data_IF_390069574283
#
_entry.id   IF_390069574283
#
_cell.length_a   1.000
_cell.length_b   1.000
_cell.length_c   1.000
_cell.angle_alpha   90.00
_cell.angle_beta   90.00
_cell.angle_gamma   90.00
#
_symmetry.space_group_name_H-M   'P 1'
#
loop_
_entity.id
_entity.type
_entity.pdbx_description
1 polymer ?
#
# COMPACT_ATOMS: atom_id res chain seq x y z
N UNK A 1 7.99 -29.56 -8.96
CA UNK A 1 9.01 -28.52 -9.35
C UNK A 1 9.16 -27.13 -8.17
N UNK A 2 9.90 -27.10 -7.41
CA UNK A 2 10.22 -25.72 -6.75
C UNK A 2 10.86 -24.60 -7.61
N UNK A 3 9.95 -24.26 -8.69
CA UNK A 3 11.15 -23.45 -9.71
C UNK A 3 10.35 -21.65 -9.34
N UNK A 4 9.77 -21.21 -8.28
CA UNK A 4 9.61 -20.09 -7.75
C UNK A 4 10.05 -19.63 -6.15
N UNK A 5 11.21 -20.58 -5.77
CA UNK A 5 11.75 -20.30 -4.47
C UNK A 5 12.08 -18.97 -4.23
N UNK A 6 12.92 -18.23 -4.72
CA UNK A 6 12.75 -16.84 -4.80
C UNK A 6 11.85 -16.17 -4.44
N UNK A 7 11.02 -15.79 -5.36
CA UNK A 7 9.18 -15.55 -5.10
C UNK A 7 8.55 -15.51 -4.08
N UNK A 8 8.47 -17.44 -3.39
CA UNK A 8 7.59 -17.82 -2.53
C UNK A 8 8.72 -16.97 -1.04
N UNK A 9 10.00 -17.12 -1.18
CA UNK A 9 10.97 -16.09 0.12
C UNK A 9 10.32 -14.58 0.19
N UNK A 10 10.58 -13.76 -1.45
CA UNK A 10 10.40 -12.32 -1.26
C UNK A 10 8.63 -12.40 -0.52
N UNK A 11 7.58 -13.02 -0.82
CA UNK A 11 6.34 -13.13 -0.28
C UNK A 11 6.04 -13.06 0.85
N UNK A 12 6.87 -14.01 1.85
CA UNK A 12 6.89 -14.31 2.90
C UNK A 12 7.70 -13.28 3.52
N UNK A 13 8.85 -12.36 2.72
CA UNK A 13 9.38 -11.48 3.78
C UNK A 13 8.45 -10.09 3.84
N UNK A 14 7.44 -10.21 2.68
CA UNK A 14 6.48 -8.93 2.67
C UNK A 14 5.48 -9.11 3.02
N UNK A 15 5.28 -10.14 3.68
CA UNK A 15 4.16 -10.34 4.50
C UNK A 15 4.29 -10.40 5.87
N UNK A 16 5.46 -11.00 6.16
CA UNK A 16 6.33 -10.61 7.37
C UNK A 16 6.23 -9.21 7.86
N UNK A 17 6.40 -8.24 6.97
CA UNK A 17 6.80 -6.94 7.09
C UNK A 17 5.53 -6.42 7.35
N UNK A 18 4.47 -6.97 7.01
CA UNK A 18 3.08 -6.43 7.11
C UNK A 18 2.58 -6.50 8.09
N UNK A 19 2.48 -7.78 8.77
CA UNK A 19 1.87 -8.25 9.39
C UNK A 19 3.20 -7.39 10.93
N UNK A 20 4.36 -7.17 11.05
CA UNK A 20 5.02 -6.89 11.73
C UNK A 20 4.70 -5.23 12.73
N UNK A 21 4.22 -4.79 11.08
CA UNK A 21 3.84 -2.96 11.13
C UNK A 21 2.11 -2.82 11.80
N UNK A 22 1.65 -3.79 11.40
CA UNK A 22 0.13 -4.19 12.19
C UNK A 22 0.45 -4.03 13.54
N UNK A 23 0.76 -4.91 14.11
CA UNK A 23 0.84 -5.67 15.80
C UNK A 23 1.87 -4.21 16.22
N UNK A 24 2.96 -3.78 15.05
CA UNK A 24 3.34 -2.30 16.13
C UNK A 24 2.49 -1.22 16.00
N UNK A 25 1.69 -0.84 15.55
CA UNK A 25 0.61 0.00 15.55
C UNK A 25 -0.62 -0.34 16.59
N UNK A 26 -0.76 -1.23 16.82
CA UNK A 26 -1.83 -1.36 17.65
C UNK A 26 -1.04 -1.26 19.01
N UNK A 27 -1.85 -0.51 19.77
CA UNK A 27 -1.78 -0.21 21.42
C UNK A 27 -2.00 -0.50 22.18
N UNK A 28 -2.10 -1.83 22.24
CA UNK A 28 -1.68 -3.08 23.34
C UNK A 28 -0.86 -3.45 24.00
N UNK A 29 -1.35 -3.72 25.52
CA UNK A 29 -0.27 -3.71 26.68
C UNK A 29 0.49 -4.85 26.54
N UNK A 30 1.65 -5.09 25.64
CA UNK A 30 2.73 -6.49 25.78
C UNK A 30 2.86 -6.45 27.02
N UNK A 31 3.43 -8.28 27.08
CA UNK A 31 3.86 -8.49 28.03
C UNK A 31 5.81 -8.33 27.81
N UNK A 32 6.75 -8.27 29.02
CA UNK A 32 7.99 -7.72 28.67
C UNK A 32 8.40 -8.77 27.51
N UNK A 33 8.40 -10.02 27.84
CA UNK A 33 8.52 -11.12 26.96
C UNK A 33 8.57 -10.68 25.32
N UNK A 34 7.05 -10.50 25.10
CA UNK A 34 7.03 -9.81 24.06
C UNK A 34 7.20 -8.37 23.46
N UNK A 35 7.84 -7.30 24.47
CA UNK A 35 8.13 -6.52 24.06
C UNK A 35 9.69 -6.25 23.31
N UNK A 36 10.08 -7.54 24.23
CA UNK A 36 11.79 -7.53 23.93
C UNK A 36 11.82 -8.15 22.45
N UNK A 37 11.00 -9.08 22.04
CA UNK A 37 11.27 -9.92 20.98
C UNK A 37 10.47 -8.90 19.73
N UNK A 38 9.55 -7.93 19.92
CA UNK A 38 8.80 -7.06 18.71
C UNK A 38 10.40 -6.17 18.33
N UNK A 39 11.04 -5.72 19.94
CA UNK A 39 12.35 -4.74 19.52
C UNK A 39 12.78 -5.48 18.98
N UNK A 40 13.65 -6.96 18.79
CA UNK A 40 14.84 -7.10 17.68
C UNK A 40 14.31 -7.94 16.16
N UNK A 41 12.87 -7.41 16.03
CA UNK A 41 12.43 -7.24 14.85
C UNK A 41 11.93 -6.09 14.05
N UNK A 42 12.20 -5.04 14.78
CA UNK A 42 11.59 -3.23 14.42
C UNK A 42 12.19 -2.87 13.25
N UNK A 43 13.82 -3.34 13.30
CA UNK A 43 14.29 -2.47 12.14
C UNK A 43 14.12 -3.22 10.86
N UNK A 44 13.32 -4.23 10.74
CA UNK A 44 12.74 -5.05 9.64
C UNK A 44 11.58 -4.11 9.09
N UNK A 45 10.27 -3.34 10.06
CA UNK A 45 9.44 -2.36 9.80
C UNK A 45 9.63 -1.31 9.48
N UNK A 46 10.85 -0.74 9.77
CA UNK A 46 11.72 0.43 9.19
C UNK A 46 12.26 0.92 7.79
N UNK A 47 11.35 0.02 6.90
CA UNK A 47 12.21 -0.16 5.72
C UNK A 47 11.90 1.50 5.14
N UNK A 48 11.10 2.22 5.47
CA UNK A 48 10.63 3.79 5.30
C UNK A 48 12.12 4.93 5.98
N UNK A 49 12.84 3.89 7.26
CA UNK A 49 13.86 4.84 6.96
C UNK A 49 15.16 4.80 6.35
N UNK A 50 15.06 3.66 5.25
CA UNK A 50 15.74 3.88 3.95
C UNK A 50 16.00 5.31 2.86
N UNK A 51 14.16 5.35 3.13
CA UNK A 51 13.56 6.63 2.20
C UNK A 51 12.93 7.47 3.35
N UNK A 52 13.96 7.72 4.49
CA UNK A 52 13.73 8.78 5.15
C UNK A 52 13.93 9.95 4.48
N UNK A 53 13.08 10.78 4.31
CA UNK A 53 13.17 12.49 3.17
C UNK A 53 13.64 13.28 4.54
N UNK A 54 13.61 12.98 5.79
CA UNK A 54 13.71 13.96 6.64
C UNK A 54 15.03 14.08 7.42
N UNK A 55 15.82 13.04 6.28
CA UNK A 55 17.44 13.20 6.30
C UNK A 55 17.62 14.25 5.24
N UNK A 56 17.12 14.03 4.17
CA UNK A 56 17.47 14.99 2.76
C UNK A 56 16.92 16.26 2.99
N UNK A 57 16.50 16.90 3.77
CA UNK A 57 16.61 18.46 4.27
C UNK A 57 15.15 19.16 3.46
N UNK A 58 13.98 17.79 3.17
CA UNK A 58 12.65 18.09 2.88
C UNK A 58 11.71 18.43 4.15
N UNK A 59 11.98 19.56 4.89
CA UNK A 59 11.57 19.62 6.27
C UNK A 59 9.72 20.01 6.81
N UNK A 60 8.92 20.02 5.32
CA UNK A 60 8.00 20.51 5.64
C UNK A 60 6.95 19.26 5.79
N UNK A 61 6.21 18.81 6.66
CA UNK A 61 4.82 17.56 6.44
C UNK A 61 4.70 17.57 5.43
N UNK A 62 3.70 19.06 5.22
CA UNK A 62 2.96 18.69 3.73
C UNK A 62 3.93 18.41 2.24
N UNK A 63 5.36 18.64 2.35
CA UNK A 63 5.69 17.96 1.44
C UNK A 63 6.06 16.32 1.51
N UNK A 64 5.95 15.87 2.49
CA UNK A 64 6.05 14.71 3.12
C UNK A 64 5.03 13.96 2.62
N UNK A 65 3.67 14.41 3.09
CA UNK A 65 1.76 13.94 2.46
C UNK A 65 1.60 13.87 1.17
N UNK A 66 2.10 15.36 0.52
CA UNK A 66 1.53 14.66 -1.09
C UNK A 66 2.67 13.78 -1.63
N UNK A 67 3.79 13.62 -1.30
CA UNK A 67 4.88 13.10 -1.79
C UNK A 67 4.38 11.37 -1.43
N UNK A 68 4.06 10.82 -0.81
CA UNK A 68 3.69 10.02 0.35
C UNK A 68 2.31 9.21 -0.55
N UNK A 69 1.10 10.35 -0.69
CA UNK A 69 -0.16 10.86 -1.82
C UNK A 69 0.63 10.15 -3.02
N UNK A 70 1.63 11.06 -3.83
CA UNK A 70 1.92 9.97 -4.74
C UNK A 70 2.78 8.69 -4.80
N UNK A 71 3.17 8.17 -3.92
CA UNK A 71 3.44 6.97 -3.21
C UNK A 71 3.00 5.78 -4.53
N UNK A 72 1.82 5.52 -4.62
CA UNK A 72 1.38 4.66 -5.51
C UNK A 72 1.12 4.72 -7.34
N UNK A 73 1.11 6.24 -7.31
CA UNK A 73 1.69 7.01 -8.52
C UNK A 73 2.44 6.52 -9.02
N UNK A 74 3.75 6.26 -8.43
CA UNK A 74 5.33 6.16 -8.52
C UNK A 74 5.27 4.72 -8.97
N UNK A 75 4.44 3.75 -8.29
CA UNK A 75 4.43 2.28 -8.50
C UNK A 75 3.76 2.01 -9.90
N UNK A 76 2.35 3.05 -10.01
CA UNK A 76 2.39 2.64 -11.51
C UNK A 76 2.68 3.77 -12.45
N UNK A 77 3.80 4.63 -12.63
CA UNK A 77 4.68 4.42 -13.43
C UNK A 77 5.79 3.48 -13.90
N UNK A 78 6.34 3.11 -12.56
CA UNK A 78 7.53 1.71 -12.66
C UNK A 78 6.47 0.76 -13.69
N UNK A 79 5.36 0.47 -13.43
CA UNK A 79 4.82 -0.59 -14.00
C UNK A 79 4.49 0.08 -15.47
N UNK A 80 4.10 0.92 -15.56
CA UNK A 80 3.84 1.27 -17.42
C UNK A 80 5.31 1.27 -17.93
N UNK A 81 6.97 1.98 -17.32
CA UNK A 81 7.54 1.94 -17.81
C UNK A 81 8.22 0.26 -17.86
N UNK A 82 8.26 -0.50 -17.25
CA UNK A 82 8.41 -2.21 -17.55
C UNK A 82 7.63 -2.86 -18.20
N UNK A 83 6.46 -2.51 -18.55
CA UNK A 83 5.36 -3.02 -19.73
C UNK A 83 5.84 -2.27 -20.91
N UNK A 84 6.11 -0.83 -20.72
CA UNK A 84 6.09 -0.43 -22.19
C UNK A 84 7.85 -0.83 -22.84
N UNK A 85 9.02 -0.81 -21.87
CA UNK A 85 10.12 -1.81 -22.44
C UNK A 85 10.28 -2.71 -22.68
N UNK A 86 9.43 -3.81 -21.91
CA UNK A 86 8.84 -5.20 -22.57
C UNK A 86 8.09 -5.32 -23.71
N UNK A 87 7.17 -4.32 -24.09
CA UNK A 87 6.87 -4.24 -25.73
C UNK A 87 7.67 -3.71 -26.56
N UNK A 88 7.89 -2.81 -26.17
CA UNK A 88 9.65 -2.74 -27.55
C UNK A 88 10.60 -3.71 -27.62
N UNK A 89 10.81 -4.56 -26.39
CA UNK A 89 11.49 -5.43 -26.71
C UNK A 89 10.63 -6.82 -27.45
N UNK A 90 9.36 -6.79 -26.96
CA UNK A 90 8.70 -7.42 -27.26
C UNK A 90 8.41 -7.51 -28.86
N UNK A 91 8.64 -6.70 -29.70
CA UNK A 91 8.47 -6.42 -30.88
C UNK A 91 9.82 -7.22 -31.84
N UNK A 92 11.08 -7.46 -31.43
CA UNK A 92 12.16 -8.14 -31.85
C UNK A 92 12.17 -9.69 -30.82
N UNK A 93 11.34 -9.92 -30.05
CA UNK A 93 11.42 -11.21 -29.17
C UNK A 93 10.41 -11.41 -28.41
N UNK A 94 9.54 -11.76 -28.88
CA UNK A 94 7.67 -11.91 -28.71
C UNK A 94 7.89 -12.77 -27.63
N UNK A 95 8.76 -14.12 -26.68
CA UNK A 95 8.60 -14.64 -26.34
C UNK A 95 8.76 -13.68 -24.48
N UNK A 96 9.37 -12.24 -24.76
CA UNK A 96 9.51 -11.72 -23.52
C UNK A 96 8.69 -10.39 -23.47
N UNK A 97 7.58 -10.75 -24.33
CA UNK A 97 6.55 -9.24 -24.35
C UNK A 97 5.53 -9.62 -23.47
N UNK A 98 5.32 -8.79 -22.28
CA UNK A 98 4.12 -9.00 -20.80
C UNK A 98 2.77 -8.63 -21.10
N UNK A 99 2.09 -9.89 -21.14
CA UNK A 99 0.69 -9.98 -21.31
C UNK A 99 -0.17 -8.96 -20.05
N UNK A 100 -0.92 -7.80 -20.84
CA UNK A 100 -1.54 -6.86 -20.09
C UNK A 100 -2.06 -7.27 -18.70
N UNK A 101 -2.95 -8.45 -18.48
CA UNK A 101 -3.34 -8.99 -18.04
C UNK A 101 -2.94 -9.51 -16.38
N UNK A 102 -1.95 -9.83 -17.03
CA UNK A 102 -0.89 -10.68 -15.51
C UNK A 102 -0.13 -9.49 -14.90
N UNK A 103 -0.06 -8.33 -15.81
CA UNK A 103 0.84 -6.83 -15.22
C UNK A 103 0.06 -6.50 -14.37
N UNK A 104 -1.45 -6.39 -14.75
CA UNK A 104 -2.52 -5.50 -13.93
C UNK A 104 -2.78 -6.63 -12.53
N UNK A 105 -2.57 -7.87 -12.58
CA UNK A 105 -2.68 -8.92 -11.51
C UNK A 105 -1.60 -8.50 -10.91
N UNK A 106 -0.24 -8.42 -10.72
CA UNK A 106 0.99 -7.87 -10.46
C UNK A 106 1.09 -6.63 -9.92
N UNK A 107 0.46 -5.76 -10.44
CA UNK A 107 0.37 -4.08 -9.97
C UNK A 107 -0.44 -3.77 -8.51
N UNK A 108 -2.34 -4.61 -9.16
CA UNK A 108 -3.07 -4.73 -7.92
C UNK A 108 -2.69 -5.28 -7.08
N UNK A 109 -1.93 -6.63 -6.61
CA UNK A 109 -1.05 -7.52 -5.52
C UNK A 109 -0.01 -6.63 -5.26
N UNK A 110 0.30 -5.72 -5.50
CA UNK A 110 1.61 -4.83 -4.88
C UNK A 110 0.66 -3.44 -4.09
N UNK A 111 -0.08 -2.71 -5.18
CA UNK A 111 -1.25 -1.84 -4.47
C UNK A 111 -1.72 -2.75 -2.90
N UNK A 112 -2.62 -3.71 -3.20
CA UNK A 112 -3.19 -4.34 -1.75
C UNK A 112 -1.99 -4.09 -0.78
N UNK A 113 -0.66 -5.14 -1.38
CA UNK A 113 0.16 -4.67 0.05
C UNK A 113 0.33 -3.80 0.57
N UNK A 114 0.53 -2.80 -0.22
CA UNK A 114 0.66 -1.03 0.74
C UNK A 114 -0.23 -0.45 1.13
N UNK A 115 -1.71 -0.81 0.81
CA UNK A 115 -3.16 -0.09 0.80
C UNK A 115 -2.96 0.45 2.42
N UNK A 116 -2.63 -0.90 3.55
CA UNK A 116 -2.55 -0.34 4.86
C UNK A 116 -1.62 0.73 5.35
N UNK A 117 -0.44 1.04 5.05
CA UNK A 117 -0.07 2.53 4.52
C UNK A 117 0.10 3.68 4.48
N UNK A 118 -0.96 3.23 2.99
CA UNK A 118 -1.66 4.50 2.05
C UNK A 118 -2.80 5.19 2.91
N UNK A 119 -3.59 4.29 3.96
CA UNK A 119 -5.08 4.23 4.18
C UNK A 119 -4.44 5.34 5.78
N UNK A 120 -3.39 4.20 6.31
CA UNK A 120 -2.80 5.20 7.90
C UNK A 120 -2.18 6.69 7.31
N UNK A 121 -1.62 7.03 6.46
CA UNK A 121 -0.61 7.97 5.65
C UNK A 121 -2.33 9.40 5.28
N UNK A 122 -3.15 8.64 4.72
CA UNK A 122 -4.17 9.52 4.36
C UNK A 122 -5.07 9.89 5.52
N UNK A 123 -5.33 8.83 6.62
CA UNK A 123 -5.94 9.31 8.09
C UNK A 123 -5.56 9.79 8.79
N UNK A 124 -3.98 10.25 8.58
CA UNK A 124 -3.05 10.88 9.62
C UNK A 124 -3.47 12.31 9.86
N UNK A 125 -4.09 12.94 9.09
CA UNK A 125 -4.82 14.52 9.09
C UNK A 125 -5.63 14.68 9.54
N UNK A 126 -6.78 13.44 10.26
CA UNK A 126 -7.78 13.05 10.73
C UNK A 126 -7.54 13.21 12.38
N UNK A 127 -5.81 12.76 12.80
CA UNK A 127 -6.23 12.62 14.27
C UNK A 127 -5.46 13.75 14.68
N UNK A 128 -6.26 14.63 15.52
CA UNK A 128 -5.47 15.35 16.25
C UNK A 128 -5.65 15.06 17.92
N UNK A 129 -4.79 15.85 18.74
CA UNK A 129 -4.76 15.55 19.94
C UNK A 129 -4.32 16.45 20.51
N UNK A 130 -4.80 16.67 22.11
CA UNK A 130 -5.28 17.55 22.86
C UNK A 130 -3.75 18.26 23.68
N UNK A 131 -3.25 19.39 23.52
CA UNK A 131 -1.88 19.22 24.18
C UNK A 131 -1.96 20.22 25.68
N UNK A 132 -1.25 20.00 26.87
CA UNK A 132 -1.22 21.05 27.83
C UNK A 132 -2.07 22.30 28.09
N UNK A 133 -1.55 22.94 26.61
CA UNK A 133 -2.00 24.46 26.72
C UNK A 133 -3.38 24.65 26.26
N UNK A 134 -4.23 23.70 26.22
CA UNK A 134 -5.30 23.92 25.29
C UNK A 134 -5.45 24.23 23.84
N UNK A 135 -4.39 23.90 23.19
CA UNK A 135 -4.27 23.55 21.56
C UNK A 135 -4.38 22.35 21.45
N UNK A 136 -5.31 21.81 20.09
CA UNK A 136 -5.27 20.84 19.43
C UNK A 136 -4.05 21.03 17.87
N UNK A 137 -2.84 20.02 18.12
CA UNK A 137 -2.30 19.84 17.37
C UNK A 137 -1.89 18.59 16.70
N UNK A 138 -1.73 18.07 15.31
CA UNK A 138 -1.62 16.81 14.67
C UNK A 138 -0.87 15.59 15.36
N UNK A 139 -1.13 14.51 15.50
CA UNK A 139 -0.54 13.40 16.24
C UNK A 139 1.01 13.36 15.71
N UNK A 140 0.90 13.33 14.40
CA UNK A 140 2.04 13.26 13.76
C UNK A 140 3.32 14.16 13.51
N UNK A 141 2.24 15.60 13.96
CA UNK A 141 3.31 16.74 13.96
C UNK A 141 2.82 17.68 14.71
N UNK A 142 3.27 17.83 15.59
CA UNK A 142 2.88 18.91 17.01
C UNK A 142 2.87 20.58 16.55
N UNK A 143 3.93 20.70 15.26
CA UNK A 143 3.89 22.20 15.08
C UNK A 143 2.57 22.87 13.95
N UNK A 144 1.91 21.54 13.61
CA UNK A 144 0.80 21.92 13.07
C UNK A 144 -0.47 21.93 13.94
N UNK A 145 -1.04 23.06 14.02
CA UNK A 145 -2.74 23.27 15.10
C UNK A 145 -3.33 23.08 14.00
N UNK A 146 -4.45 22.37 14.44
CA UNK A 146 -5.55 21.91 14.03
C UNK A 146 -6.48 23.11 13.95
N UNK A 147 -7.15 22.70 12.92
CA UNK A 147 -8.39 24.39 12.60
C UNK A 147 -7.99 25.13 11.98
N UNK A 148 -6.82 25.50 12.07
CA UNK A 148 -6.28 26.57 11.57
C UNK A 148 -5.53 26.54 10.58
N UNK A 149 -5.38 27.91 9.57
CA UNK A 149 -5.15 27.78 7.76
C UNK A 149 -4.32 26.94 7.45
N UNK A 150 -3.22 26.42 8.51
CA UNK A 150 -2.35 25.53 7.85
C UNK A 150 -2.49 24.18 7.67
N UNK A 151 -3.66 23.84 8.58
CA UNK A 151 -4.40 22.10 8.77
C UNK A 151 -4.82 22.04 7.57
N UNK A 152 -6.00 23.35 7.13
CA UNK A 152 -7.21 23.33 5.74
C UNK A 152 -6.33 22.59 4.43
N UNK A 153 -5.32 23.21 3.92
CA UNK A 153 -4.96 22.44 2.98
C UNK A 153 -4.52 21.29 2.97
N UNK A 154 -3.61 21.06 4.20
CA UNK A 154 -3.47 19.40 4.09
C UNK A 154 -4.61 18.36 4.41
N UNK A 155 -6.27 19.03 4.68
CA UNK A 155 -7.40 18.26 4.90
C UNK A 155 -7.93 18.27 3.37
N UNK A 156 -7.74 18.77 2.33
CA UNK A 156 -8.02 18.63 1.14
C UNK A 156 -7.18 18.11 0.22
N UNK A 157 -5.88 17.50 0.94
CA UNK A 157 -5.38 16.70 -0.08
C UNK A 157 -5.38 15.14 0.78
N UNK A 158 -5.77 15.38 2.55
CA UNK A 158 -5.87 14.00 2.86
C UNK A 158 -7.00 13.75 2.17
N UNK A 159 -8.52 14.29 2.31
CA UNK A 159 -9.89 13.73 1.84
C UNK A 159 -9.72 13.68 0.26
N UNK A 160 -8.72 14.05 -0.60
CA UNK A 160 -8.59 13.76 -1.69
C UNK A 160 -8.18 11.79 -1.82
N UNK A 161 -6.92 11.97 -0.97
CA UNK A 161 -6.31 10.55 -1.17
C UNK A 161 -7.39 9.65 -0.39
N UNK A 162 -7.97 9.96 0.98
CA UNK A 162 -9.46 9.27 1.22
C UNK A 162 -10.03 8.85 0.11
N UNK A 163 -10.71 9.55 -1.01
CA UNK A 163 -11.35 9.49 -2.28
C UNK A 163 -10.90 8.59 -3.34
N UNK A 164 -9.60 9.02 -3.47
CA UNK A 164 -9.43 8.17 -4.34
C UNK A 164 -8.51 6.79 -4.04
N UNK A 165 -7.89 6.61 -3.00
CA UNK A 165 -7.53 5.50 -2.26
C UNK A 165 -8.07 4.25 -1.39
N UNK A 166 -8.80 5.06 -0.75
CA UNK A 166 -9.89 4.42 -0.13
C UNK A 166 -10.69 3.53 -0.35
N UNK A 167 -11.65 5.03 -0.88
CA UNK A 167 -12.96 4.56 -1.38
C UNK A 167 -12.89 3.89 -3.22
N UNK A 168 -12.17 4.35 -3.96
CA UNK A 168 -11.93 4.19 -4.96
C UNK A 168 -11.26 2.67 -5.28
N UNK A 169 -10.48 2.28 -4.51
CA UNK A 169 -9.90 1.19 -4.63
C UNK A 169 -10.90 0.13 -4.32
N UNK A 170 -11.62 0.59 -3.14
CA UNK A 170 -12.70 -0.73 -2.52
C UNK A 170 -13.55 -0.87 -3.69
N UNK A 171 -13.87 0.07 -4.36
CA UNK A 171 -15.22 -0.11 -5.06
C UNK A 171 -14.54 -0.97 -6.73
N UNK A 172 -13.15 -1.05 -6.59
CA UNK A 172 -12.81 -1.64 -8.02
C UNK A 172 -13.23 -3.41 -7.40
N UNK A 173 -12.18 -3.41 -6.36
CA UNK A 173 -12.49 -4.89 -5.76
C UNK A 173 -13.83 -5.12 -5.62
N UNK A 174 -14.66 -4.22 -4.89
CA UNK A 174 -16.36 -4.90 -4.74
C UNK A 174 -16.72 -5.02 -6.25
N UNK A 175 -16.70 -4.55 -7.41
CA UNK A 175 -16.85 -4.66 -8.45
C UNK A 175 -16.53 -6.03 -9.38
N UNK A 176 -15.10 -6.32 -8.88
CA UNK A 176 -14.28 -7.48 -9.49
C UNK A 176 -15.18 -9.03 -8.76
N UNK A 177 -15.05 -8.77 -7.17
CA UNK A 177 -15.78 -9.97 -6.55
C UNK A 177 -17.48 -9.65 -6.79
N UNK A 178 -18.35 -9.08 -7.17
CA UNK A 178 -19.20 -9.33 -7.67
C UNK A 178 -19.78 -9.69 -8.91
N UNK A 179 -18.84 -9.45 -10.24
CA UNK A 179 -18.89 -9.88 -11.13
C UNK A 179 -18.26 -10.87 -11.57
N UNK A 180 -17.45 -11.48 -10.75
CA UNK A 180 -16.82 -12.66 -10.85
C UNK A 180 -17.23 -14.23 -10.69
N UNK A 181 -18.27 -13.96 -10.16
CA UNK A 181 -19.35 -15.52 -10.47
C UNK A 181 -19.70 -15.58 -11.97
N UNK A 182 -20.22 -14.76 -12.28
CA UNK A 182 -20.70 -14.49 -14.03
C UNK A 182 -20.12 -14.16 -14.87
N UNK A 183 -18.68 -14.19 -14.98
CA UNK A 183 -17.32 -13.99 -15.36
C UNK A 183 -16.25 -14.91 -15.50
N UNK A 184 -16.07 -15.44 -14.42
CA UNK A 184 -15.32 -17.02 -13.78
C UNK A 184 -14.50 -16.89 -15.04
N UNK A 185 -15.41 -17.80 -16.34
CA UNK A 185 -14.59 -18.85 -16.69
C UNK A 185 -13.83 -18.17 -18.20
N UNK A 186 -13.99 -16.82 -18.13
CA UNK A 186 -12.96 -15.58 -18.95
C UNK A 186 -11.56 -15.70 -18.46
N UNK A 187 -10.41 -16.75 -19.55
CA UNK A 187 -9.27 -16.73 -19.02
C UNK A 187 -8.57 -14.85 -18.47
N UNK A 188 -9.39 -14.13 -19.31
CA UNK A 188 -8.52 -12.85 -19.19
C UNK A 188 -8.84 -12.25 -17.45
N UNK A 189 -10.17 -12.41 -16.98
CA UNK A 189 -10.78 -12.26 -15.73
C UNK A 189 -9.93 -13.07 -14.54
N UNK A 190 -9.35 -14.05 -14.98
CA UNK A 190 -8.45 -15.19 -14.07
C UNK A 190 -7.26 -14.53 -13.66
N UNK A 191 -6.60 -13.86 -15.01
CA UNK A 191 -5.48 -13.74 -15.65
C UNK A 191 -5.42 -12.20 -14.76
N UNK A 192 -6.28 -11.50 -14.77
CA UNK A 192 -6.58 -10.50 -14.06
C UNK A 192 -6.12 -10.19 -12.32
N UNK A 193 -7.51 -11.13 -12.41
CA UNK A 193 -7.93 -10.72 -10.43
C UNK A 193 -7.37 -12.22 -10.06
N UNK A 194 -5.97 -12.52 -10.41
CA UNK A 194 -5.52 -13.94 -9.78
C UNK A 194 -4.86 -13.49 -8.76
N UNK A 195 -4.65 -12.43 -8.00
CA UNK A 195 -4.25 -12.05 -7.03
C UNK A 195 -5.27 -12.01 -5.86
N UNK A 196 -6.71 -11.76 -6.43
CA UNK A 196 -7.82 -11.85 -5.59
C UNK A 196 -8.18 -13.17 -5.44
N UNK A 197 -8.21 -13.96 -6.83
CA UNK A 197 -9.20 -15.11 -6.41
C UNK A 197 -7.99 -16.23 -6.34
N UNK A 198 -6.54 -16.43 -6.11
CA UNK A 198 -6.08 -17.58 -5.95
C UNK A 198 -5.88 -18.58 -5.23
N UNK A 199 -6.45 -18.21 -3.98
CA UNK A 199 -7.36 -19.25 -3.16
C UNK A 199 -8.62 -19.67 -3.17
N UNK A 200 -8.89 -19.03 -4.39
CA UNK A 200 -10.90 -19.24 -4.61
C UNK A 200 -10.66 -20.68 -5.41
N UNK A 201 -11.12 -21.50 -4.58
CA UNK A 201 -11.63 -23.03 -4.95
C UNK A 201 -13.47 -23.43 -5.57
N UNK A 202 -13.39 -22.96 -6.91
CA UNK A 202 -15.37 -22.94 -7.66
C UNK A 202 -15.08 -24.36 -7.25
N UNK A 203 -15.14 -25.44 -7.30
CA UNK A 203 -15.20 -27.08 -6.87
C UNK A 203 -15.53 -27.26 -5.07
N UNK A 204 -15.68 -26.90 -4.43
CA UNK A 204 -15.85 -26.63 -3.23
C UNK A 204 -16.86 -26.32 -2.50
N UNK A 205 -17.49 -24.75 -3.46
CA UNK A 205 -17.96 -24.51 -2.80
C UNK A 205 -19.95 -23.86 -3.58
N UNK A 206 -19.84 -24.79 -4.94
CA UNK A 206 -21.11 -25.37 -5.58
C UNK A 206 -21.16 -27.10 -5.66
#
# INVERSE_FOLDING_TARGET
>A
KWTNGVGALFFLLLHHYHLMNIIYRTDTAYTETASGAMGTFAWTSDVWLLVNLDCYGIQTFSNKMILQSLGPMFIVAAYAVVWSTSQLIGWRRPTLAMEINRTISGFLSVILLFFTGIVDMALTVFKCATNPNGQHTLVSDRSILCFEGGWSRLLAVGVASVLVWCVGVMLIFMYAVWTAPAKFHQKNIQARWKFLFIRYRPDVHF
#
